data_IF_351450521898
#
_entry.id   IF_351450521898
#
_cell.length_a   1.000
_cell.length_b   1.000
_cell.length_c   1.000
_cell.angle_alpha   90.00
_cell.angle_beta   90.00
_cell.angle_gamma   90.00
#
_symmetry.space_group_name_H-M   'P 1'
#
loop_
_entity.id
_entity.type
_entity.pdbx_description
1 polymer ?
#
# COMPACT_ATOMS: atom_id res chain seq x y z
N UNK A 1 21.17 -27.25 -0.45
CA UNK A 1 20.84 -25.97 0.88
C UNK A 1 19.53 -25.33 0.10
N UNK A 2 18.42 -25.22 1.04
CA UNK A 2 17.54 -25.17 0.75
C UNK A 2 17.91 -23.44 0.64
N UNK A 3 17.90 -23.06 -0.56
CA UNK A 3 17.61 -21.39 -0.92
C UNK A 3 16.23 -20.53 -0.52
N UNK A 4 16.88 -19.66 0.24
CA UNK A 4 15.63 -18.78 0.79
C UNK A 4 15.07 -17.71 -0.14
N UNK A 5 14.03 -17.27 -0.89
CA UNK A 5 13.88 -15.91 -1.07
C UNK A 5 13.27 -15.19 0.41
N UNK A 6 13.83 -13.74 0.15
CA UNK A 6 13.47 -12.53 1.11
C UNK A 6 12.65 -11.42 0.41
N UNK A 7 11.41 -11.49 0.49
CA UNK A 7 10.00 -10.46 0.45
C UNK A 7 9.84 -8.89 0.99
N UNK A 8 9.82 -8.61 0.81
CA UNK A 8 9.78 -6.97 1.53
C UNK A 8 8.60 -6.55 0.92
N UNK A 9 7.69 -5.63 1.39
CA UNK A 9 7.05 -4.90 1.43
C UNK A 9 6.91 -3.87 2.00
N UNK A 10 7.11 -2.73 1.56
CA UNK A 10 7.51 -1.18 2.51
C UNK A 10 6.93 -0.29 2.59
N UNK A 11 5.67 0.17 3.22
CA UNK A 11 5.44 1.42 3.05
C UNK A 11 6.02 2.41 4.06
N UNK A 12 5.59 3.94 3.79
CA UNK A 12 6.13 4.67 4.69
C UNK A 12 6.86 4.43 6.49
N UNK A 13 5.46 3.68 7.53
CA UNK A 13 5.75 3.43 8.59
C UNK A 13 6.32 2.15 8.80
N UNK A 14 6.08 0.95 8.31
CA UNK A 14 6.54 -0.43 8.36
C UNK A 14 6.51 -0.88 7.14
N UNK A 15 7.70 -1.80 7.66
CA UNK A 15 8.08 -3.27 5.99
C UNK A 15 7.19 -4.68 6.65
N UNK A 16 6.56 -4.89 5.95
CA UNK A 16 6.18 -6.23 6.54
C UNK A 16 7.68 -7.57 5.26
N UNK A 17 8.24 -8.14 6.22
CA UNK A 17 9.03 -9.37 5.63
C UNK A 17 8.65 -10.43 5.49
N UNK A 18 8.97 -11.40 4.56
CA UNK A 18 8.13 -12.70 4.45
C UNK A 18 9.49 -13.83 4.22
N UNK A 19 9.92 -15.05 4.67
CA UNK A 19 10.75 -15.48 4.34
C UNK A 19 10.24 -16.78 3.55
N UNK A 20 10.51 -17.13 2.29
CA UNK A 20 9.75 -18.23 1.54
C UNK A 20 11.08 -19.16 0.88
N UNK A 21 10.49 -20.15 0.89
CA UNK A 21 11.90 -21.37 0.44
C UNK A 21 10.75 -22.68 0.76
N UNK A 22 11.38 -24.05 1.37
CA UNK A 22 10.34 -25.00 1.30
C UNK A 22 9.62 -25.19 2.06
N UNK A 23 9.56 -24.24 3.22
CA UNK A 23 7.92 -24.19 3.73
C UNK A 23 7.98 -22.19 4.01
N UNK A 24 6.61 -22.17 3.99
CA UNK A 24 6.82 -20.84 4.34
C UNK A 24 6.77 -20.35 5.79
N UNK A 25 7.11 -19.24 6.07
CA UNK A 25 7.12 -18.86 7.41
C UNK A 25 6.66 -17.36 7.61
N UNK A 26 6.39 -17.11 8.91
CA UNK A 26 5.11 -16.42 9.30
C UNK A 26 6.11 -14.93 9.04
N UNK A 27 5.33 -13.67 8.44
CA UNK A 27 5.97 -12.60 8.19
C UNK A 27 6.46 -11.64 9.59
N UNK A 28 7.28 -11.19 9.74
CA UNK A 28 7.89 -10.03 10.33
C UNK A 28 8.04 -8.66 9.85
N UNK A 29 7.99 -7.78 10.97
CA UNK A 29 7.44 -6.32 10.49
C UNK A 29 8.80 -5.86 11.45
N UNK A 30 9.00 -4.36 10.36
CA UNK A 30 10.33 -3.61 10.88
C UNK A 30 9.31 -2.12 10.23
N UNK A 31 10.11 -1.01 11.15
CA UNK A 31 10.12 -0.05 10.63
C UNK A 31 10.06 0.36 9.33
N UNK A 32 9.61 1.49 8.46
CA UNK A 32 9.21 1.83 7.20
C UNK A 32 10.58 2.42 6.64
N UNK A 33 11.12 1.69 5.47
CA UNK A 33 12.11 2.02 4.47
C UNK A 33 11.87 2.83 3.24
N UNK A 34 11.93 4.14 3.83
CA UNK A 34 11.78 5.51 2.78
C UNK A 34 12.80 5.37 2.63
N UNK A 35 13.75 5.21 1.43
CA UNK A 35 14.66 6.72 0.49
C UNK A 35 13.98 7.72 0.54
N UNK A 36 12.91 8.84 0.94
CA UNK A 36 12.55 10.02 1.13
C UNK A 36 13.27 10.74 2.44
N UNK A 37 13.34 9.30 3.32
CA UNK A 37 13.67 10.03 4.65
C UNK A 37 14.64 9.48 5.07
N UNK A 38 15.34 8.47 4.52
CA UNK A 38 16.20 8.16 5.03
C UNK A 38 17.47 7.58 4.63
N UNK A 39 18.75 7.83 5.00
CA UNK A 39 19.72 7.61 3.87
C UNK A 39 20.35 6.22 4.21
N UNK A 40 21.29 5.27 3.61
CA UNK A 40 21.68 3.94 3.77
C UNK A 40 21.88 3.80 4.89
N UNK A 41 23.03 3.89 5.37
CA UNK A 41 23.63 3.79 6.93
C UNK A 41 22.15 4.21 7.62
N UNK A 42 21.43 4.48 8.16
CA UNK A 42 20.28 4.91 8.84
C UNK A 42 19.38 3.98 8.72
N UNK A 43 19.04 3.14 7.69
CA UNK A 43 18.44 1.73 7.12
C UNK A 43 19.54 0.55 7.40
N UNK A 44 20.26 0.20 7.22
CA UNK A 44 21.49 -0.56 7.86
C UNK A 44 21.26 -0.74 9.79
N UNK A 45 21.13 0.30 10.06
CA UNK A 45 21.27 0.41 11.62
C UNK A 45 19.86 -0.18 12.32
N UNK A 46 19.14 0.41 11.29
CA UNK A 46 17.59 -0.01 11.72
C UNK A 46 17.17 -1.17 11.85
N UNK A 47 17.60 -1.70 10.20
CA UNK A 47 17.69 -3.23 10.46
C UNK A 47 18.57 -4.12 11.27
N UNK A 48 19.96 -3.97 11.38
CA UNK A 48 20.55 -4.78 12.27
C UNK A 48 19.74 -4.87 13.98
N UNK A 49 18.79 -3.60 14.13
CA UNK A 49 17.91 -3.75 15.71
C UNK A 49 16.56 -4.16 15.28
N UNK A 50 16.62 -4.04 14.35
CA UNK A 50 14.84 -5.13 14.45
C UNK A 50 14.61 -6.10 13.61
N UNK A 51 15.57 -6.81 13.07
CA UNK A 51 15.65 -8.03 12.40
C UNK A 51 16.35 -9.26 13.25
N UNK A 52 15.09 -10.25 12.78
CA UNK A 52 15.14 -11.37 13.78
C UNK A 52 16.77 -12.20 13.49
N UNK A 53 17.23 -12.55 14.59
CA UNK A 53 18.79 -12.75 14.67
C UNK A 53 18.35 -13.99 13.90
N UNK A 54 17.64 -14.53 13.88
CA UNK A 54 17.12 -16.34 12.63
C UNK A 54 17.36 -15.77 11.39
N UNK A 55 16.99 -14.62 10.96
CA UNK A 55 17.65 -14.43 9.40
C UNK A 55 18.64 -13.87 9.36
N UNK A 56 19.29 -13.66 10.06
CA UNK A 56 21.00 -14.10 9.61
C UNK A 56 21.68 -15.31 9.43
N UNK A 57 20.96 -16.46 10.22
CA UNK A 57 21.37 -17.82 10.05
C UNK A 57 20.83 -18.11 9.04
N UNK A 58 20.32 -17.71 7.72
CA UNK A 58 19.33 -18.03 6.76
C UNK A 58 20.11 -17.93 5.40
N UNK A 59 20.67 -18.99 4.74
CA UNK A 59 21.08 -18.53 3.18
C UNK A 59 20.19 -18.24 2.06
N UNK A 60 19.99 -16.49 2.09
CA UNK A 60 19.44 -15.81 1.26
C UNK A 60 19.45 -16.03 -0.10
N UNK A 61 18.78 -16.23 -1.13
CA UNK A 61 19.61 -16.25 -2.18
C UNK A 61 19.18 -14.98 -3.14
N UNK A 62 18.11 -14.62 -2.72
CA UNK A 62 17.66 -13.11 -3.38
C UNK A 62 16.61 -12.36 -2.52
N UNK A 63 16.74 -11.52 -2.75
CA UNK A 63 15.78 -10.55 -1.84
C UNK A 63 14.93 -9.22 -2.91
N UNK A 64 13.82 -9.64 -2.75
CA UNK A 64 12.70 -8.77 -3.29
C UNK A 64 11.92 -7.46 -2.54
N UNK A 65 12.35 -6.57 -2.91
CA UNK A 65 11.96 -4.98 -2.08
C UNK A 65 10.97 -4.36 -3.30
N UNK A 66 9.37 -4.42 -2.59
CA UNK A 66 8.56 -3.63 -3.01
C UNK A 66 8.18 -2.68 -2.17
N UNK A 67 8.86 -1.33 -2.68
CA UNK A 67 8.93 -0.09 -1.41
C UNK A 67 8.02 1.26 -1.93
N UNK A 68 7.87 2.64 -1.00
CA UNK A 68 7.87 3.55 -1.35
C UNK A 68 8.43 4.17 -1.54
N UNK A 69 8.58 5.44 -2.70
CA UNK A 69 9.75 6.25 -2.72
C UNK A 69 10.94 5.25 -3.99
N UNK A 70 10.79 3.94 -4.29
CA UNK A 70 11.83 3.40 -5.24
C UNK A 70 11.44 3.29 -6.83
N UNK A 71 10.85 4.49 -7.08
CA UNK A 71 10.32 5.08 -8.64
C UNK A 71 11.51 4.82 -9.10
N UNK A 72 12.39 5.63 -8.64
CA UNK A 72 13.51 6.38 -9.71
C UNK A 72 15.15 5.59 -9.30
N UNK A 73 15.82 4.99 -10.23
CA UNK A 73 17.00 4.03 -9.70
C UNK A 73 18.20 4.73 -8.93
N UNK A 74 18.16 6.29 -8.40
CA UNK A 74 18.64 6.48 -7.58
C UNK A 74 18.16 6.22 -5.81
N UNK A 75 17.13 6.54 -5.88
CA UNK A 75 16.03 5.97 -4.59
C UNK A 75 16.29 4.76 -4.33
N UNK A 76 16.03 3.75 -5.12
CA UNK A 76 15.99 2.32 -4.94
C UNK A 76 17.67 1.90 -4.90
N UNK A 77 18.51 2.64 -5.69
CA UNK A 77 19.93 2.33 -5.09
C UNK A 77 20.50 2.61 -3.66
N UNK A 78 19.79 3.66 -2.55
CA UNK A 78 19.75 3.71 -1.25
C UNK A 78 19.22 2.54 -0.20
N UNK A 79 18.06 2.09 -0.95
CA UNK A 79 17.75 0.85 0.17
C UNK A 79 18.70 -0.41 -0.23
N UNK A 80 19.06 -0.86 -1.88
CA UNK A 80 19.43 -1.20 -2.53
C UNK A 80 21.22 -1.51 -1.87
N UNK A 81 22.06 -0.11 -1.32
CA UNK A 81 23.34 -0.73 -0.90
C UNK A 81 23.04 -0.69 0.75
N UNK A 82 21.54 -0.32 1.17
CA UNK A 82 21.79 -0.85 2.68
C UNK A 82 21.87 -2.31 2.66
N UNK A 83 20.76 -2.73 1.86
CA UNK A 83 20.73 -4.30 2.10
C UNK A 83 21.73 -5.06 1.51
N UNK A 84 22.25 -4.56 0.65
CA UNK A 84 23.89 -5.35 0.25
C UNK A 84 24.84 -5.38 1.62
N UNK A 85 25.10 -4.29 1.73
CA UNK A 85 25.66 -4.39 3.42
C UNK A 85 25.41 -5.24 4.85
N UNK A 86 23.98 -5.90 4.55
CA UNK A 86 23.49 -6.88 5.73
C UNK A 86 23.47 -8.25 4.70
N UNK A 87 23.30 -8.25 3.26
CA UNK A 87 23.04 -9.45 2.80
C UNK A 87 24.05 -9.37 1.32
N UNK A 88 25.58 -9.49 1.79
CA UNK A 88 26.37 -9.35 0.74
C UNK A 88 26.18 -10.21 -0.79
N UNK A 89 26.26 -11.44 -0.16
CA UNK A 89 25.63 -12.51 -1.33
C UNK A 89 24.33 -13.15 -2.30
N UNK A 90 23.47 -12.02 -1.41
CA UNK A 90 22.05 -12.28 -2.13
C UNK A 90 22.27 -10.94 -3.38
N UNK A 91 21.63 -11.79 -4.19
CA UNK A 91 20.79 -11.15 -5.68
C UNK A 91 19.56 -10.10 -4.84
N UNK A 92 19.72 -8.82 -5.17
CA UNK A 92 18.72 -7.92 -4.41
C UNK A 92 17.62 -7.08 -5.60
N UNK A 93 16.72 -7.32 -5.39
CA UNK A 93 15.54 -6.55 -6.39
C UNK A 93 14.94 -5.58 -5.80
N UNK A 94 15.25 -4.45 -6.04
CA UNK A 94 14.35 -2.78 -5.25
C UNK A 94 13.57 -2.19 -6.54
N UNK A 95 12.18 -2.46 -6.35
CA UNK A 95 11.25 -1.48 -7.13
C UNK A 95 10.59 -0.75 -5.75
N UNK A 96 9.53 -0.27 -6.38
CA UNK A 96 8.23 0.79 -6.25
C UNK A 96 7.14 -0.31 -5.69
N UNK A 97 6.36 0.18 -4.90
CA UNK A 97 5.16 -0.39 -4.02
C UNK A 97 3.83 -0.67 -5.09
N UNK A 98 4.08 0.13 -6.39
CA UNK A 98 2.84 -0.05 -7.37
C UNK A 98 3.02 -1.66 -8.03
N UNK A 99 4.78 -1.70 -8.39
CA UNK A 99 5.20 -2.58 -8.86
C UNK A 99 4.45 -4.08 -8.06
N UNK A 100 4.98 -3.90 -6.59
CA UNK A 100 4.46 -5.32 -5.39
C UNK A 100 2.99 -5.25 -6.07
N UNK A 101 2.24 -4.16 -5.95
CA UNK A 101 0.87 -4.37 -6.06
C UNK A 101 0.10 -5.02 -7.18
N UNK A 102 0.79 -4.71 -8.18
CA UNK A 102 0.41 -5.19 -9.22
C UNK A 102 0.75 -6.53 -9.66
N UNK A 103 2.33 -7.17 -9.12
CA UNK A 103 2.32 -8.72 -8.95
C UNK A 103 1.71 -9.21 -8.03
N UNK A 104 1.53 -8.81 -7.19
CA UNK A 104 0.44 -9.38 -6.01
C UNK A 104 -0.99 -9.98 -6.25
N UNK A 105 -1.59 -8.79 -7.50
CA UNK A 105 -3.17 -8.98 -7.79
C UNK A 105 -3.19 -9.48 -9.20
N UNK A 106 -1.98 -9.46 -10.29
CA UNK A 106 -2.03 -10.10 -10.96
C UNK A 106 -1.29 -11.11 -11.18
N UNK A 107 -0.47 -11.51 -10.63
CA UNK A 107 0.64 -12.18 -10.60
C UNK A 107 1.32 -12.20 -12.40
N UNK A 108 0.83 -13.35 -13.12
CA UNK A 108 1.02 -13.74 -14.54
C UNK A 108 0.42 -13.48 -15.69
N UNK A 109 -0.95 -12.98 -15.44
CA UNK A 109 -1.79 -12.08 -16.20
C UNK A 109 -2.07 -10.94 -16.08
N UNK A 110 -2.61 -10.26 -17.24
CA UNK A 110 -2.52 -8.54 -17.41
C UNK A 110 -3.53 -7.96 -16.48
N UNK A 111 -3.65 -6.72 -16.07
CA UNK A 111 -4.94 -6.35 -15.30
C UNK A 111 -4.71 -4.84 -14.99
N UNK A 112 -5.13 -4.35 -14.20
CA UNK A 112 -5.53 -3.01 -13.83
C UNK A 112 -5.52 -2.94 -12.27
N UNK A 113 -4.21 -3.02 -11.69
CA UNK A 113 -3.87 -2.89 -10.31
C UNK A 113 -4.09 -1.34 -9.48
N UNK A 114 -5.07 -1.24 -8.35
CA UNK A 114 -4.88 -0.34 -7.85
C UNK A 114 -4.22 -0.17 -5.89
N UNK A 115 -4.47 0.52 -5.74
CA UNK A 115 -3.87 0.96 -4.39
C UNK A 115 -4.84 1.72 -3.29
N UNK A 116 -5.31 1.41 -2.33
CA UNK A 116 -6.50 2.21 -1.98
C UNK A 116 -5.83 1.34 -0.25
N UNK A 117 -5.18 2.77 0.52
CA UNK A 117 -4.30 2.41 1.71
C UNK A 117 -4.56 3.72 2.47
N UNK A 118 -3.30 4.10 3.23
CA UNK A 118 -3.28 5.14 3.34
C UNK A 118 -2.90 6.26 2.34
N UNK A 119 -2.74 6.15 1.07
CA UNK A 119 -2.52 6.96 0.25
C UNK A 119 -2.96 6.46 -1.41
N UNK A 120 -2.99 6.39 -2.03
CA UNK A 120 -3.76 5.48 -3.63
C UNK A 120 -3.00 5.66 -4.90
N UNK A 121 -3.13 4.63 -5.42
CA UNK A 121 -2.06 5.00 -6.66
C UNK A 121 -2.68 3.45 -7.52
N UNK A 122 -2.51 3.83 -9.14
CA UNK A 122 -2.98 2.65 -9.88
C UNK A 122 -2.02 2.26 -11.16
N UNK A 123 -1.90 1.47 -12.05
CA UNK A 123 -1.49 1.09 -12.92
C UNK A 123 -2.05 0.28 -13.85
N UNK A 124 -1.78 -0.11 -15.01
CA UNK A 124 -2.03 -0.69 -15.84
C UNK A 124 -1.17 -1.77 -15.50
N UNK A 125 -0.89 -2.98 -16.01
CA UNK A 125 -0.20 -4.20 -16.26
C UNK A 125 -0.05 -5.53 -16.64
N UNK A 126 0.88 -5.72 -17.72
CA UNK A 126 0.73 -6.43 -18.79
C UNK A 126 1.38 -7.66 -18.86
N UNK A 127 1.08 -7.80 -17.03
CA UNK A 127 2.08 -9.52 -16.91
C UNK A 127 3.61 -9.20 -16.53
N UNK A 128 4.37 -8.38 -17.21
CA UNK A 128 5.73 -8.27 -16.89
C UNK A 128 6.32 -7.03 -16.53
N UNK A 129 5.45 -5.62 -16.96
CA UNK A 129 5.91 -4.76 -16.48
C UNK A 129 4.32 -3.63 -16.60
N UNK A 130 4.58 -2.26 -15.54
CA UNK A 130 3.32 -1.38 -16.07
C UNK A 130 3.79 -0.51 -16.93
N UNK A 131 2.54 -0.69 -17.94
CA UNK A 131 2.58 -0.11 -19.10
C UNK A 131 1.75 1.16 -19.55
N UNK A 132 0.99 1.34 -18.42
CA UNK A 132 0.89 2.91 -17.84
C UNK A 132 0.26 3.35 -16.36
N UNK A 133 0.80 4.42 -15.85
CA UNK A 133 0.49 4.14 -14.63
C UNK A 133 -0.19 6.04 -14.42
N UNK A 134 -1.62 6.01 -14.14
CA UNK A 134 -2.52 7.32 -13.60
C UNK A 134 -1.57 8.29 -12.76
N UNK A 135 -1.56 9.47 -13.18
CA UNK A 135 -0.38 10.20 -11.66
C UNK A 135 -0.74 10.12 -10.94
N UNK A 136 -0.21 10.01 -9.48
CA UNK A 136 -0.23 9.66 -8.57
C UNK A 136 0.22 10.97 -7.92
N UNK A 137 -0.76 11.93 -6.83
CA UNK A 137 -0.30 13.28 -6.84
C UNK A 137 -0.05 13.30 -5.64
N UNK A 138 -0.05 12.25 -4.65
CA UNK A 138 -0.02 12.51 -3.30
C UNK A 138 -1.07 13.15 -2.21
N UNK A 139 -1.35 13.32 -1.37
CA UNK A 139 -1.65 13.00 -0.06
C UNK A 139 -2.57 15.16 -0.40
N UNK A 140 -1.09 16.24 -0.88
CA UNK A 140 -2.24 17.34 -1.17
C UNK A 140 -3.17 17.66 -2.44
N UNK A 141 -2.73 17.00 -3.23
CA UNK A 141 -3.18 17.37 -4.80
C UNK A 141 -3.95 15.96 -5.34
N UNK A 142 -4.10 15.05 -4.76
CA UNK A 142 -4.47 13.57 -5.46
C UNK A 142 -4.83 12.96 -3.79
N UNK A 143 -4.18 11.35 -3.83
CA UNK A 143 -4.76 10.14 -3.24
C UNK A 143 -6.20 9.80 -3.00
N UNK A 144 -6.88 10.62 -3.97
CA UNK A 144 -8.12 10.25 -4.11
C UNK A 144 -8.70 8.61 -3.54
N UNK A 145 -9.90 8.60 -2.76
CA UNK A 145 -10.08 7.24 -2.21
C UNK A 145 -9.50 6.90 -0.99
N UNK A 146 -8.13 7.15 -0.88
CA UNK A 146 -7.06 6.84 0.30
C UNK A 146 -7.79 7.40 1.11
N UNK A 147 -7.43 6.44 2.60
CA UNK A 147 -7.57 6.96 3.95
C UNK A 147 -6.93 8.11 4.33
N UNK A 148 -6.07 9.08 3.70
CA UNK A 148 -5.44 10.13 4.23
C UNK A 148 -6.83 11.29 3.55
N UNK A 149 -7.28 10.81 2.29
CA UNK A 149 -8.15 11.59 1.63
C UNK A 149 -9.38 11.46 2.29
N UNK A 150 -10.21 10.36 2.59
CA UNK A 150 -11.19 9.95 3.72
C UNK A 150 -10.82 10.63 4.89
N UNK A 151 -10.07 10.48 5.75
CA UNK A 151 -9.96 11.27 7.03
C UNK A 151 -9.60 12.60 7.44
N UNK A 152 -9.49 13.64 6.03
CA UNK A 152 -9.00 15.05 5.47
C UNK A 152 -10.87 15.24 5.51
N UNK A 153 -11.45 14.65 4.91
CA UNK A 153 -13.21 14.44 4.60
C UNK A 153 -13.84 14.79 5.55
N UNK A 154 -13.44 13.50 6.74
CA UNK A 154 -13.84 13.52 8.29
C UNK A 154 -13.74 14.40 9.32
N UNK A 155 -12.44 15.02 9.28
CA UNK A 155 -12.01 15.93 10.13
C UNK A 155 -12.30 17.55 9.56
N UNK A 156 -12.42 17.89 8.38
CA UNK A 156 -13.23 19.13 7.68
C UNK A 156 -14.46 18.79 8.53
N UNK A 157 -15.61 18.10 8.24
CA UNK A 157 -16.64 17.79 8.58
C UNK A 157 -16.95 18.49 10.35
N UNK A 158 -16.17 17.57 11.20
CA UNK A 158 -16.08 17.98 12.19
C UNK A 158 -15.76 19.29 12.69
N UNK A 159 -15.03 19.20 12.25
CA UNK A 159 -14.37 21.45 12.54
C UNK A 159 -15.13 22.05 11.91
N UNK A 160 -15.65 22.00 11.15
CA UNK A 160 -17.19 23.04 10.59
C UNK A 160 -18.12 22.67 10.98
N UNK A 161 -18.51 21.88 11.83
CA UNK A 161 -19.39 21.29 13.24
C UNK A 161 -20.62 20.75 12.12
N UNK A 162 -20.53 20.03 10.97
CA UNK A 162 -21.13 19.27 9.90
C UNK A 162 -21.90 18.18 10.57
N UNK A 163 -20.59 17.47 11.59
CA UNK A 163 -21.79 15.95 12.09
C UNK A 163 -22.74 16.65 12.78
N UNK A 164 -23.44 15.86 13.23
CA UNK A 164 -24.81 16.03 14.38
C UNK A 164 -24.03 15.45 15.58
N UNK A 165 -25.10 15.66 16.61
CA UNK A 165 -24.64 15.25 18.11
C UNK A 165 -23.98 14.32 18.65
N UNK A 166 -24.26 13.07 17.82
CA UNK A 166 -24.40 11.36 18.03
C UNK A 166 -23.21 11.37 17.06
N UNK A 167 -22.67 12.04 15.93
CA UNK A 167 -21.30 11.88 15.21
C UNK A 167 -20.23 12.58 15.85
N UNK A 168 -20.33 13.38 16.68
CA UNK A 168 -19.77 14.65 17.53
C UNK A 168 -19.36 14.42 18.83
N UNK A 169 -20.22 13.61 19.55
CA UNK A 169 -20.20 12.89 20.43
C UNK A 169 -18.79 11.56 20.16
N UNK A 170 -18.99 11.03 19.40
CA UNK A 170 -18.47 9.72 18.86
C UNK A 170 -17.13 10.28 18.84
N UNK A 171 -16.93 11.21 17.95
CA UNK A 171 -15.52 11.29 17.34
C UNK A 171 -15.11 11.95 18.65
N UNK A 172 -15.14 13.10 19.35
CA UNK A 172 -14.47 13.30 20.52
C UNK A 172 -13.94 12.22 21.46
N UNK A 173 -15.03 11.15 21.40
CA UNK A 173 -15.00 9.80 22.40
C UNK A 173 -13.43 9.56 21.89
N UNK A 174 -13.92 8.83 20.40
CA UNK A 174 -13.10 8.16 20.02
C UNK A 174 -11.33 8.65 19.89
N UNK A 175 -11.34 10.22 19.25
CA UNK A 175 -9.93 10.50 18.95
C UNK A 175 -9.28 11.44 19.97
N UNK A 176 -10.45 12.18 21.32
CA UNK A 176 -9.53 13.20 22.51
C UNK A 176 -8.76 14.04 21.80
N UNK A 177 -9.05 14.69 20.58
CA UNK A 177 -8.19 16.23 20.22
C UNK A 177 -9.06 17.36 19.92
N UNK A 178 -8.99 17.99 19.76
CA UNK A 178 -9.12 19.64 19.20
C UNK A 178 -8.52 19.74 18.31
N UNK A 179 -9.42 21.16 17.62
CA UNK A 179 -9.21 21.92 16.28
C UNK A 179 -7.22 22.37 16.74
N UNK A 180 -6.64 22.71 17.73
CA UNK A 180 -5.47 23.54 17.49
C UNK A 180 -4.15 22.24 17.62
N UNK A 181 -4.59 21.34 18.13
CA UNK A 181 -4.07 20.02 17.95
C UNK A 181 -4.20 19.03 16.87
N UNK A 182 -4.99 18.70 16.43
CA UNK A 182 -5.38 18.81 14.66
C UNK A 182 -4.38 19.38 13.79
N UNK A 183 -4.78 20.98 13.82
CA UNK A 183 -4.25 21.24 12.84
C UNK A 183 -2.38 21.47 13.18
N UNK A 184 -2.06 21.59 14.18
CA UNK A 184 -0.50 21.35 14.51
C UNK A 184 -0.19 20.12 13.96
N UNK A 185 -0.85 19.12 14.07
CA UNK A 185 -0.17 18.03 13.85
C UNK A 185 0.07 17.61 12.15
N UNK A 186 -1.30 18.33 11.91
CA UNK A 186 -1.54 18.77 9.77
C UNK A 186 -0.28 19.56 9.27
N UNK A 187 -0.23 20.78 9.93
CA UNK A 187 0.41 21.61 9.65
C UNK A 187 2.45 21.61 10.27
N UNK A 188 2.46 20.99 11.12
CA UNK A 188 4.09 21.10 11.67
C UNK A 188 4.34 19.71 11.87
N UNK A 189 3.72 18.89 12.17
CA UNK A 189 4.35 17.72 12.17
C UNK A 189 4.66 16.93 11.17
N UNK A 190 5.92 15.74 11.25
CA UNK A 190 5.98 14.43 10.15
C UNK A 190 5.03 14.09 9.68
N UNK A 191 4.86 13.23 8.39
CA UNK A 191 3.69 12.69 7.83
C UNK A 191 2.61 12.64 8.61
N UNK A 192 1.85 13.69 7.77
CA UNK A 192 0.34 14.47 7.82
C UNK A 192 -0.53 13.85 7.24
N UNK A 193 -0.53 12.90 6.14
CA UNK A 193 -0.81 11.48 5.61
C UNK A 193 -1.31 10.90 6.29
N UNK A 194 -0.46 10.34 7.44
CA UNK A 194 -0.48 9.07 8.00
C UNK A 194 -1.83 9.59 9.15
N UNK A 195 -1.17 10.66 9.76
CA UNK A 195 -2.34 11.25 11.13
C UNK A 195 -3.80 11.14 9.97
N UNK A 196 -3.60 11.89 9.22
CA UNK A 196 -4.91 12.30 8.59
C UNK A 196 -5.93 10.86 7.72
N UNK A 197 -4.86 9.63 7.62
CA UNK A 197 -5.49 7.80 6.98
C UNK A 197 -6.15 7.88 8.62
N UNK A 198 -5.63 8.23 9.80
CA UNK A 198 -6.05 7.46 11.17
C UNK A 198 -7.23 7.50 11.28
N UNK A 199 -7.94 8.62 10.54
CA UNK A 199 -9.27 9.65 11.02
C UNK A 199 -10.61 8.36 10.10
N UNK A 200 -9.91 7.63 9.21
CA UNK A 200 -10.70 6.56 7.95
C UNK A 200 -11.40 5.51 9.18
N UNK A 201 -10.91 5.32 9.88
CA UNK A 201 -11.46 4.33 10.90
C UNK A 201 -12.87 4.74 11.67
N UNK A 202 -12.89 5.75 11.68
CA UNK A 202 -14.25 6.60 11.98
C UNK A 202 -15.40 6.25 11.33
N UNK A 203 -15.45 5.99 9.83
CA UNK A 203 -16.26 5.60 8.84
C UNK A 203 -16.53 4.54 8.81
N UNK A 204 -15.65 3.46 9.13
CA UNK A 204 -15.85 1.90 9.27
C UNK A 204 -16.49 1.86 10.44
N UNK A 205 -16.46 2.86 11.40
CA UNK A 205 -17.36 2.89 12.73
C UNK A 205 -18.95 3.08 12.93
N UNK A 206 -19.20 3.94 11.80
CA UNK A 206 -20.27 4.54 11.59
C UNK A 206 -21.04 4.22 10.22
N UNK A 207 -20.98 2.85 9.72
CA UNK A 207 -21.67 3.01 8.59
C UNK A 207 -23.21 2.85 8.74
N UNK A 208 -23.64 3.03 7.45
CA UNK A 208 -25.64 3.51 7.80
C UNK A 208 -25.69 4.66 8.13
N UNK A 209 -24.83 5.41 8.72
CA UNK A 209 -25.16 7.47 9.00
C UNK A 209 -25.01 7.76 7.11
N UNK A 210 -25.68 8.70 6.61
CA UNK A 210 -25.53 9.30 5.59
C UNK A 210 -24.99 10.30 4.96
N UNK A 211 -24.02 11.03 6.18
CA UNK A 211 -22.70 11.74 6.15
C UNK A 211 -21.59 10.90 5.81
N UNK A 212 -21.41 9.52 6.90
CA UNK A 212 -20.47 8.78 6.85
C UNK A 212 -20.47 8.27 4.76
N UNK A 213 -21.62 7.45 4.73
CA UNK A 213 -21.87 6.83 3.68
C UNK A 213 -21.85 7.54 2.35
N UNK A 214 -21.75 9.15 2.35
CA UNK A 214 -21.48 10.32 1.53
C UNK A 214 -20.11 10.59 1.41
N UNK A 215 -19.51 10.13 2.62
CA UNK A 215 -17.80 10.89 2.45
C UNK A 215 -17.27 9.53 2.05
N UNK A 216 -17.76 7.83 2.21
CA UNK A 216 -17.01 7.37 1.34
C UNK A 216 -17.68 7.12 -0.03
N UNK A 217 -18.68 7.37 -0.01
CA UNK A 217 -19.41 7.07 -1.34
C UNK A 217 -18.38 8.32 -2.60
N UNK A 218 -18.37 9.38 -1.98
CA UNK A 218 -17.88 10.46 -3.01
C UNK A 218 -15.90 10.07 -3.05
N UNK A 219 -15.26 10.06 -1.62
CA UNK A 219 -14.21 9.52 -2.10
C UNK A 219 -13.58 8.51 -2.47
N UNK A 220 -14.54 7.14 -3.11
CA UNK A 220 -14.21 6.33 -3.83
C UNK A 220 -14.78 6.58 -5.06
N UNK A 221 -15.51 7.38 -5.36
CA UNK A 221 -16.05 7.79 -7.01
C UNK A 221 -14.82 8.88 -7.75
N UNK A 222 -14.48 9.60 -6.47
CA UNK A 222 -13.63 10.32 -7.51
C UNK A 222 -12.00 9.83 -7.56
N UNK A 223 -12.00 8.27 -6.96
CA UNK A 223 -10.89 7.48 -7.12
C UNK A 223 -11.05 6.91 -8.78
N UNK A 224 -12.30 6.98 -9.00
CA UNK A 224 -12.69 6.32 -9.98
C UNK A 224 -12.71 6.96 -11.39
N UNK A 225 -12.82 8.33 -10.91
CA UNK A 225 -13.30 9.36 -11.79
C UNK A 225 -11.89 9.47 -12.02
N UNK A 226 -10.89 9.97 -11.09
CA UNK A 226 -9.55 10.61 -11.75
C UNK A 226 -8.53 9.55 -12.19
N UNK A 227 -8.95 8.12 -11.82
CA UNK A 227 -7.92 7.20 -11.98
C UNK A 227 -8.50 6.37 -12.30
N UNK A 228 -9.47 5.51 -12.53
CA UNK A 228 -10.23 4.17 -13.47
C UNK A 228 -11.20 4.56 -14.69
N UNK A 229 -11.47 5.82 -15.06
CA UNK A 229 -11.56 5.85 -16.36
C UNK A 229 -10.28 6.02 -17.07
N UNK A 230 -9.55 6.37 -16.66
CA UNK A 230 -8.15 6.29 -17.78
C UNK A 230 -7.96 5.21 -18.48
N UNK A 231 -8.07 4.30 -17.61
CA UNK A 231 -8.20 2.98 -17.93
C UNK A 231 -9.06 2.34 -19.19
N UNK A 232 -10.47 3.01 -19.28
CA UNK A 232 -11.09 2.89 -20.68
C UNK A 232 -10.76 2.37 -21.95
N UNK A 233 -10.95 1.73 -22.84
CA UNK A 233 -10.47 1.77 -24.21
C UNK A 233 -8.99 0.94 -24.19
N UNK A 234 -8.28 0.16 -22.74
CA UNK A 234 -7.38 -0.71 -22.75
C UNK A 234 -7.51 -1.95 -22.79
N UNK A 235 -6.25 -2.65 -23.01
CA UNK A 235 -6.29 -4.19 -23.05
C UNK A 235 -7.01 -5.01 -22.58
N UNK A 236 -7.35 -4.70 -20.95
CA UNK A 236 -8.22 -5.13 -20.16
C UNK A 236 -9.17 -4.48 -19.65
N UNK A 237 -10.32 -4.77 -18.86
CA UNK A 237 -11.38 -3.73 -17.91
C UNK A 237 -11.47 -4.70 -16.70
N UNK A 238 -10.56 -5.66 -16.08
CA UNK A 238 -10.27 -6.23 -14.62
C UNK A 238 -9.56 -5.58 -13.75
N UNK A 239 -10.09 -4.54 -12.91
CA UNK A 239 -9.45 -4.10 -12.18
C UNK A 239 -9.62 -4.45 -10.70
N UNK A 240 -8.07 -4.73 -10.38
CA UNK A 240 -7.96 -5.30 -8.62
C UNK A 240 -7.50 -3.87 -7.72
N UNK A 241 -7.82 -4.68 -6.56
CA UNK A 241 -7.69 -3.60 -5.12
C UNK A 241 -7.04 -4.27 -4.33
N UNK A 242 -5.58 -3.35 -3.47
CA UNK A 242 -4.83 -3.73 -2.42
C UNK A 242 -5.15 -2.90 -1.61
N UNK A 243 -5.50 -2.96 -0.54
CA UNK A 243 -5.01 -1.97 0.80
C UNK A 243 -5.75 -1.64 1.65
N UNK A 244 -6.04 -1.41 2.55
CA UNK A 244 -7.26 -1.68 3.67
C UNK A 244 -8.33 -0.69 3.80
N UNK A 245 -8.60 0.81 3.10
CA UNK A 245 -9.48 1.08 2.24
C UNK A 245 -10.40 0.41 1.74
N UNK A 246 -9.86 -0.29 0.28
CA UNK A 246 -10.57 -0.95 -0.26
C UNK A 246 -10.71 -2.25 0.07
N UNK A 247 -10.34 -2.58 1.26
CA UNK A 247 -10.61 -3.75 1.84
C UNK A 247 -12.08 -3.76 2.51
N UNK A 248 -12.16 -2.99 3.38
CA UNK A 248 -12.98 -2.11 4.79
C UNK A 248 -14.44 -1.78 3.42
N UNK A 249 -14.17 -1.57 2.46
CA UNK A 249 -14.91 -0.43 1.75
C UNK A 249 -15.34 -1.00 0.13
N UNK A 250 -14.91 -2.42 0.79
CA UNK A 250 -15.40 -3.56 -0.93
C UNK A 250 -16.73 -3.39 -1.45
N UNK A 251 -17.84 -2.92 -1.06
CA UNK A 251 -18.94 -3.20 -1.66
C UNK A 251 -19.10 -2.10 -1.85
N UNK A 252 -18.27 -0.90 -2.04
CA UNK A 252 -18.88 0.61 -2.60
C UNK A 252 -17.74 0.58 -3.98
N UNK A 253 -16.92 -0.54 -3.57
CA UNK A 253 -15.82 -0.51 -4.94
C UNK A 253 -16.90 -1.75 -6.35
N UNK A 254 -17.61 -2.49 -5.60
CA UNK A 254 -18.88 -3.33 -5.94
C UNK A 254 -19.38 -2.52 -6.77
N UNK A 255 -20.50 -1.72 -6.61
CA UNK A 255 -21.20 -1.09 -7.11
C UNK A 255 -20.74 0.39 -7.90
N UNK A 256 -19.17 0.36 -7.69
CA UNK A 256 -18.67 1.64 -8.38
C UNK A 256 -17.74 0.78 -9.92
N UNK A 257 -17.52 -0.32 -9.78
CA UNK A 257 -16.83 -0.91 -10.90
C UNK A 257 -18.11 -1.48 -11.51
N UNK A 258 -19.38 -1.68 -10.99
CA UNK A 258 -20.48 -1.79 -12.18
C UNK A 258 -21.11 -0.40 -12.92
N UNK A 259 -21.07 0.06 -12.22
CA UNK A 259 -21.37 1.66 -12.80
C UNK A 259 -20.57 2.13 -13.77
N UNK A 260 -19.29 2.00 -13.17
CA UNK A 260 -18.38 2.58 -14.64
C UNK A 260 -18.01 1.03 -15.62
N UNK A 261 -18.60 0.16 -15.58
CA UNK A 261 -18.12 -0.76 -16.81
C UNK A 261 -17.00 -1.76 -16.63
N UNK A 262 -16.62 -1.63 -15.80
CA UNK A 262 -15.36 -2.10 -14.99
C UNK A 262 -15.57 -3.83 -14.37
N UNK A 263 -14.84 -5.04 -14.61
CA UNK A 263 -14.74 -6.13 -13.60
C UNK A 263 -14.17 -5.73 -12.84
N UNK A 264 -14.79 -6.03 -11.10
CA UNK A 264 -13.90 -6.32 -10.05
C UNK A 264 -13.12 -7.63 -10.38
N UNK A 265 -11.94 -7.91 -10.26
CA UNK A 265 -10.86 -8.94 -9.60
C UNK A 265 -10.51 -9.04 -8.36
N UNK A 266 -9.83 -9.07 -8.08
CA UNK A 266 -9.49 -9.58 -6.49
C UNK A 266 -9.17 -7.84 -5.86
N UNK A 267 -9.74 -8.44 -4.57
CA UNK A 267 -9.37 -7.38 -3.30
C UNK A 267 -9.32 -7.55 -2.26
N UNK A 268 -8.05 -7.42 -2.07
CA UNK A 268 -6.58 -8.15 -0.54
C UNK A 268 -6.71 -7.16 0.17
N UNK A 269 -6.27 -7.31 1.27
CA UNK A 269 -6.50 -6.17 2.30
C UNK A 269 -4.34 -5.75 2.39
N UNK A 270 -3.41 -6.51 2.10
CA UNK A 270 -2.29 -6.57 2.22
C UNK A 270 -1.20 -7.49 0.67
N UNK A 271 -0.62 -6.87 0.31
CA UNK A 271 0.11 -7.52 -1.09
C UNK A 271 0.91 -8.90 -0.57
N UNK A 272 1.93 -8.74 0.51
CA UNK A 272 2.06 -9.91 0.80
C UNK A 272 2.30 -12.06 0.65
N UNK A 273 0.68 -11.85 0.70
CA UNK A 273 0.08 -13.37 0.32
C UNK A 273 0.63 -13.72 -1.12
N UNK A 274 -0.35 -12.58 -2.18
CA UNK A 274 0.22 -12.34 -3.39
C UNK A 274 1.54 -12.21 -3.79
N UNK A 275 2.44 -11.87 -3.39
CA UNK A 275 3.84 -11.69 -3.65
C UNK A 275 4.51 -12.85 -3.38
N UNK A 276 4.26 -13.83 -2.09
CA UNK A 276 4.60 -15.11 -1.64
C UNK A 276 4.06 -15.98 -2.84
N UNK A 277 2.83 -16.50 -3.08
CA UNK A 277 2.24 -16.90 -4.50
C UNK A 277 3.31 -17.01 -5.47
N UNK A 278 3.29 -15.67 -5.74
CA UNK A 278 3.88 -15.24 -7.68
C UNK A 278 5.41 -15.89 -7.62
N UNK A 279 6.34 -15.53 -6.34
CA UNK A 279 7.74 -16.00 -5.80
C UNK A 279 7.93 -17.46 -5.73
N UNK A 280 6.98 -18.21 -5.12
CA UNK A 280 7.46 -19.35 -4.98
C UNK A 280 6.97 -19.90 -6.09
N UNK A 281 5.98 -19.59 -7.06
CA UNK A 281 5.82 -20.17 -8.51
C UNK A 281 6.97 -20.22 -9.26
N UNK A 282 7.27 -18.95 -9.22
CA UNK A 282 8.87 -18.94 -10.04
C UNK A 282 9.91 -19.94 -9.43
N UNK A 283 9.74 -19.52 -8.34
CA UNK A 283 10.98 -20.39 -7.90
C UNK A 283 10.88 -22.02 -8.07
N UNK A 284 9.98 -22.87 -8.35
CA UNK A 284 9.15 -24.03 -8.59
C UNK A 284 9.75 -24.04 -9.81
N UNK A 285 8.96 -23.33 -10.68
CA UNK A 285 9.40 -23.64 -12.11
C UNK A 285 10.78 -23.11 -12.58
N UNK A 286 11.52 -22.49 -12.37
CA UNK A 286 12.93 -22.60 -12.30
C UNK A 286 13.68 -24.17 -12.10
N UNK A 287 12.87 -24.80 -11.23
CA UNK A 287 13.51 -26.29 -10.47
C UNK A 287 13.38 -27.49 -11.52
N UNK A 288 12.08 -27.10 -12.35
CA UNK A 288 11.81 -28.25 -13.59
C UNK A 288 12.73 -28.25 -14.71
N UNK A 289 13.59 -29.77 -14.75
CA UNK A 289 14.61 -28.80 -16.11
C UNK A 289 13.97 -29.42 -17.17
N UNK A 290 14.17 -28.33 -18.34
CA UNK A 290 13.97 -28.25 -19.64
C UNK A 290 14.22 -29.37 -20.73
#
# INVERSE_FOLDING_TARGET
>A
MTDFILLADSGATKTEWKLVGNASKPSFFTSGLSPYHMESDSMVDLLKKEFPASIYKKQISSIYFYGTGCKTNPKANIVKKALLSIFPHSNIHVTHDLMGAAIALCGNNSGIACILGTGSNSCEFNSKKITFNSPGLGFILGDEGSGAYMGRKVITHYLYQQFDKILTESFEAQFKTNKEEILHKVYKEPYPNRYLASFAVFLSAHRGHYIIENIIEDSIRSFFDQHIVRYKSRFTNKVNFVGSISFHFKDKIVELCEAYGFELGDVIKQPMSGLAKYHTEKLIGNIQPK
#
